data_IF_779833573496
#
_entry.id   IF_779833573496
#
_cell.length_a   1.000
_cell.length_b   1.000
_cell.length_c   1.000
_cell.angle_alpha   90.00
_cell.angle_beta   90.00
_cell.angle_gamma   90.00
#
_symmetry.space_group_name_H-M   'P 1'
#
loop_
_entity.id
_entity.type
_entity.pdbx_description
1 polymer ?
#
# COMPACT_ATOMS: atom_id res chain seq x y z
N UNK A 1 44.93 -8.28 -3.09
CA UNK A 1 44.30 -7.59 -2.52
C UNK A 1 42.97 -7.77 -2.85
N UNK A 2 42.09 -8.35 -1.64
CA UNK A 2 40.38 -8.48 -1.75
C UNK A 2 39.41 -7.44 -1.64
N UNK A 3 38.77 -7.61 -2.13
CA UNK A 3 37.39 -6.28 -3.07
C UNK A 3 36.47 -7.70 -2.70
N UNK A 4 35.73 -7.55 -1.24
CA UNK A 4 34.68 -8.49 -1.23
C UNK A 4 33.51 -7.63 -1.54
N UNK A 5 32.08 -8.55 -2.18
CA UNK A 5 30.87 -7.92 -2.53
C UNK A 5 30.90 -7.11 -1.40
N UNK A 6 29.68 -6.20 -1.43
CA UNK A 6 28.42 -5.58 -0.59
C UNK A 6 27.49 -6.07 -0.37
N UNK A 7 26.99 -7.39 0.22
CA UNK A 7 25.65 -7.98 0.16
C UNK A 7 25.20 -7.69 1.07
N UNK A 8 23.50 -7.17 1.05
CA UNK A 8 22.40 -7.66 1.42
C UNK A 8 22.56 -6.10 2.71
N UNK A 9 21.57 -5.26 2.51
CA UNK A 9 20.90 -4.07 2.63
C UNK A 9 19.55 -3.91 2.36
N UNK A 10 19.07 -4.78 1.88
CA UNK A 10 17.69 -4.86 1.28
C UNK A 10 16.90 -6.26 1.89
N UNK A 11 17.69 -7.02 2.17
CA UNK A 11 16.58 -8.15 2.87
C UNK A 11 16.12 -7.96 4.26
N UNK A 12 17.21 -6.79 5.42
CA UNK A 12 17.19 -6.35 6.71
C UNK A 12 15.79 -5.95 6.61
N UNK A 13 15.82 -4.85 6.04
CA UNK A 13 14.74 -3.95 5.63
C UNK A 13 13.08 -4.39 5.48
N UNK A 14 13.55 -5.84 4.26
CA UNK A 14 11.95 -6.12 4.44
C UNK A 14 11.79 -6.92 5.56
N UNK A 15 12.57 -7.74 6.14
CA UNK A 15 12.39 -8.77 7.07
C UNK A 15 12.16 -7.18 8.25
N UNK A 16 12.69 -6.53 8.92
CA UNK A 16 11.91 -5.38 9.79
C UNK A 16 10.47 -5.02 9.99
N UNK A 17 9.94 -4.87 8.60
CA UNK A 17 8.54 -4.50 8.06
C UNK A 17 7.92 -5.51 8.41
N UNK A 18 8.04 -6.80 7.78
CA UNK A 18 7.26 -8.10 7.87
C UNK A 18 7.37 -8.29 9.67
N UNK A 19 8.62 -8.21 10.41
CA UNK A 19 8.40 -8.34 11.75
C UNK A 19 7.78 -7.37 12.85
N UNK A 20 7.43 -6.30 12.38
CA UNK A 20 6.37 -5.55 12.97
C UNK A 20 4.94 -5.64 12.72
N UNK A 21 5.13 -5.90 11.41
CA UNK A 21 3.40 -6.41 11.21
C UNK A 21 3.03 -7.82 11.89
N UNK A 22 3.99 -8.69 11.92
CA UNK A 22 3.87 -10.04 12.30
C UNK A 22 3.68 -9.95 14.36
N UNK A 23 4.62 -8.37 14.80
CA UNK A 23 4.24 -8.27 16.06
C UNK A 23 2.91 -7.55 16.40
N UNK A 24 2.71 -6.92 15.74
CA UNK A 24 1.00 -6.12 15.59
C UNK A 24 -0.09 -7.75 15.43
N UNK A 25 -0.16 -8.51 15.04
CA UNK A 25 -1.10 -9.50 14.56
C UNK A 25 -0.90 -10.03 16.48
N UNK A 26 0.37 -10.05 17.41
CA UNK A 26 0.03 -10.84 18.83
C UNK A 26 -0.06 -9.67 19.65
N UNK A 27 -0.44 -8.77 19.24
CA UNK A 27 -0.69 -7.66 20.48
C UNK A 27 -1.73 -6.54 19.98
N UNK A 28 -3.18 -7.07 19.88
CA UNK A 28 -4.00 -6.41 19.24
C UNK A 28 -4.80 -5.80 20.88
N UNK A 29 -4.42 -5.60 21.85
CA UNK A 29 -4.76 -5.01 22.97
C UNK A 29 -3.44 -4.26 23.62
N UNK A 30 -2.59 -3.65 23.00
CA UNK A 30 -1.89 -2.53 22.98
C UNK A 30 -1.27 -1.72 21.64
N UNK A 31 -2.13 -1.39 21.50
CA UNK A 31 -2.14 -0.41 20.29
C UNK A 31 -1.41 0.76 20.12
N UNK A 32 -0.72 1.37 20.95
CA UNK A 32 -0.52 2.76 21.38
C UNK A 32 1.44 2.46 21.00
N UNK A 33 2.30 1.56 21.74
CA UNK A 33 3.61 1.62 21.20
C UNK A 33 3.97 0.90 20.05
N UNK A 34 3.19 0.13 19.36
CA UNK A 34 3.47 -0.68 17.77
C UNK A 34 3.22 0.15 16.78
N UNK A 35 2.26 1.15 17.23
CA UNK A 35 1.96 1.93 16.28
C UNK A 35 3.02 2.97 15.48
N UNK A 36 3.45 3.06 17.46
CA UNK A 36 4.52 3.76 16.99
C UNK A 36 6.60 3.43 16.85
N UNK A 37 5.74 2.30 16.81
CA UNK A 37 7.39 1.33 15.98
C UNK A 37 7.30 1.14 14.22
N UNK A 38 6.12 1.37 14.06
CA UNK A 38 6.04 0.96 12.43
C UNK A 38 6.15 2.59 12.47
N UNK A 39 5.37 3.58 12.85
CA UNK A 39 5.89 5.11 12.64
C UNK A 39 7.23 5.52 12.43
N UNK A 40 7.97 4.84 13.53
CA UNK A 40 9.44 5.45 13.90
C UNK A 40 9.96 4.12 12.42
N UNK A 41 9.51 3.28 12.39
CA UNK A 41 9.78 2.21 11.16
C UNK A 41 10.13 2.68 9.58
N UNK A 42 8.44 3.88 9.34
CA UNK A 42 8.33 4.54 8.41
C UNK A 42 9.24 6.08 8.21
N UNK A 43 9.78 6.07 9.81
CA UNK A 43 10.52 7.46 9.84
C UNK A 43 11.56 7.00 9.71
N UNK A 44 12.19 5.82 9.97
CA UNK A 44 13.55 5.19 9.61
C UNK A 44 14.15 5.23 7.57
N UNK A 45 12.14 4.91 7.24
CA UNK A 45 12.59 4.74 6.33
C UNK A 45 12.98 5.94 5.46
N UNK A 46 13.75 6.69 5.82
CA UNK A 46 14.02 8.23 5.12
C UNK A 46 12.66 9.02 4.70
N UNK A 47 11.91 9.57 5.30
CA UNK A 47 10.55 10.26 4.39
C UNK A 47 11.00 10.84 3.62
N UNK A 48 11.93 11.38 2.82
CA UNK A 48 12.49 11.42 1.70
C UNK A 48 12.32 10.29 0.12
N UNK A 49 12.58 9.61 0.77
CA UNK A 49 12.07 8.32 -0.02
C UNK A 49 11.02 7.57 -0.13
N UNK A 50 9.90 8.21 0.44
CA UNK A 50 8.75 7.77 0.35
C UNK A 50 7.71 8.84 -0.09
N UNK A 51 7.90 10.20 0.09
CA UNK A 51 7.04 11.62 -0.39
C UNK A 51 8.32 11.70 -1.72
N UNK A 52 7.47 11.70 -2.97
CA UNK A 52 8.42 12.40 -3.98
C UNK A 52 8.30 13.74 -4.30
N UNK A 53 9.54 14.66 -4.67
CA UNK A 53 9.62 15.36 -4.05
C UNK A 53 10.55 16.44 -5.15
N UNK A 54 10.08 15.20 -6.73
CA UNK A 54 10.24 15.69 -7.91
C UNK A 54 9.54 16.28 -8.99
N UNK A 55 9.60 16.80 -9.80
CA UNK A 55 8.47 18.06 -10.77
C UNK A 55 7.79 17.15 -11.57
N UNK A 56 8.05 15.95 -11.74
CA UNK A 56 6.81 14.70 -12.66
C UNK A 56 5.96 13.67 -11.96
N UNK A 57 5.27 14.02 -11.25
CA UNK A 57 4.75 12.76 -10.33
C UNK A 57 3.92 11.91 -11.03
N UNK A 58 3.45 12.12 -12.39
CA UNK A 58 2.84 11.34 -13.04
C UNK A 58 4.13 10.18 -13.80
N UNK A 59 5.26 11.00 -14.09
CA UNK A 59 6.24 9.92 -14.20
C UNK A 59 6.90 9.36 -13.40
N UNK A 60 6.87 9.92 -12.06
CA UNK A 60 7.40 8.69 -10.74
C UNK A 60 5.64 7.53 -10.28
N UNK A 61 4.86 8.11 -10.83
CA UNK A 61 3.69 7.34 -10.41
C UNK A 61 3.77 5.90 -11.64
N UNK A 62 3.61 6.34 -13.11
CA UNK A 62 4.11 5.49 -14.38
C UNK A 62 5.32 4.33 -13.61
N UNK A 63 6.74 4.83 -13.18
CA UNK A 63 7.73 4.16 -12.91
C UNK A 63 7.32 3.04 -11.72
N UNK A 64 6.57 3.16 -10.48
CA UNK A 64 6.01 2.83 -9.50
C UNK A 64 4.89 1.82 -10.08
N UNK A 65 4.27 2.26 -10.94
CA UNK A 65 3.27 0.90 -11.30
C UNK A 65 3.93 -0.56 -11.97
N UNK A 66 5.33 0.45 -12.67
CA UNK A 66 6.10 -1.21 -13.41
C UNK A 66 6.62 -1.86 -12.24
N UNK A 67 7.15 -0.79 -11.40
CA UNK A 67 8.09 -1.55 -10.34
C UNK A 67 6.92 -2.84 -9.49
N UNK A 68 5.71 -2.11 -9.37
CA UNK A 68 4.67 -3.50 -8.05
C UNK A 68 4.23 -4.04 -9.31
N UNK A 69 4.04 -3.97 -10.52
CA UNK A 69 3.95 -4.82 -10.88
C UNK A 69 5.10 -6.09 -11.76
N UNK A 70 5.95 -5.78 -11.10
CA UNK A 70 7.35 -6.80 -11.41
C UNK A 70 7.59 -7.14 -9.80
N UNK A 71 7.02 -6.50 -8.67
CA UNK A 71 7.14 -6.89 -7.38
C UNK A 71 6.05 -6.28 -6.31
N UNK A 72 5.11 -7.61 -6.61
CA UNK A 72 3.44 -7.30 -6.10
C UNK A 72 3.60 -7.13 -4.63
N UNK A 73 4.51 -7.85 -3.57
CA UNK A 73 4.36 -8.02 -2.25
C UNK A 73 5.45 -6.62 -1.62
N UNK A 74 5.82 -6.11 -2.58
CA UNK A 74 6.50 -4.82 -1.57
C UNK A 74 5.45 -3.66 -1.09
N UNK A 75 5.19 -3.98 0.11
CA UNK A 75 4.31 -3.04 0.76
C UNK A 75 4.57 -1.34 0.62
N UNK A 76 5.92 -1.11 0.72
CA UNK A 76 6.45 0.25 0.73
C UNK A 76 6.52 1.00 -0.51
N UNK A 77 6.45 0.02 -1.97
CA UNK A 77 6.29 0.52 -3.11
C UNK A 77 5.09 0.54 -3.45
N UNK A 78 3.94 0.30 -2.84
CA UNK A 78 2.49 0.31 -3.03
C UNK A 78 2.10 2.07 -2.00
N UNK A 79 2.88 1.92 -0.94
CA UNK A 79 2.25 3.25 -0.06
C UNK A 79 3.15 4.78 -0.39
N UNK A 80 4.12 4.50 -1.64
CA UNK A 80 4.47 5.34 -2.39
C UNK A 80 4.00 5.45 -3.52
N UNK A 81 3.74 4.46 -4.17
CA UNK A 81 2.49 4.77 -5.28
C UNK A 81 1.28 5.56 -4.68
N UNK A 82 0.82 5.78 -3.56
CA UNK A 82 -0.36 6.15 -2.97
C UNK A 82 -0.25 7.59 -2.86
N UNK A 83 0.89 7.51 -2.24
CA UNK A 83 1.46 9.32 -2.21
C UNK A 83 1.99 9.64 -3.50
N UNK A 84 2.30 9.09 -4.47
CA UNK A 84 2.36 9.67 -5.87
C UNK A 84 1.26 10.49 -6.50
N UNK A 85 -0.24 9.08 -6.21
CA UNK A 85 -1.36 9.68 -6.77
C UNK A 85 -1.68 10.72 -6.07
N UNK A 86 -1.99 10.83 -5.18
CA UNK A 86 -2.03 12.07 -4.27
C UNK A 86 -1.50 13.15 -4.90
N UNK A 87 -0.53 12.86 -5.08
CA UNK A 87 0.13 14.07 -5.50
C UNK A 87 -0.11 14.68 -6.87
N UNK A 88 -0.63 13.54 -7.69
CA UNK A 88 -1.45 14.35 -8.99
C UNK A 88 -2.68 14.69 -8.98
N UNK A 89 -3.52 14.42 -7.54
CA UNK A 89 -4.72 15.30 -8.10
C UNK A 89 -5.71 14.32 -8.79
N UNK A 90 -5.61 13.15 -9.04
CA UNK A 90 -6.45 11.88 -9.75
C UNK A 90 -6.83 10.85 -8.77
N UNK A 91 -8.16 11.31 -8.88
CA UNK A 91 -9.25 10.04 -7.99
C UNK A 91 -9.11 9.08 -8.42
N UNK A 92 -8.92 8.68 -9.58
CA UNK A 92 -9.01 7.46 -10.11
C UNK A 92 -7.55 6.71 -9.59
N UNK A 93 -6.51 7.60 -9.89
CA UNK A 93 -5.27 6.94 -9.20
C UNK A 93 -4.99 6.74 -8.13
N UNK A 94 -6.38 7.74 -6.99
CA UNK A 94 -6.02 7.31 -5.53
C UNK A 94 -7.14 5.73 -5.44
N UNK A 95 -7.68 5.91 -6.28
CA UNK A 95 -8.70 4.55 -5.62
C UNK A 95 -7.84 3.05 -6.58
N UNK A 96 -7.24 3.56 -7.48
CA UNK A 96 -6.48 1.96 -7.77
C UNK A 96 -5.19 2.30 -6.33
N UNK A 97 -4.58 2.68 -6.18
CA UNK A 97 -3.59 2.34 -5.03
C UNK A 97 -4.15 1.91 -4.03
N UNK A 98 -5.62 2.43 -3.38
CA UNK A 98 -6.31 2.06 -2.21
C UNK A 98 -6.35 0.44 -2.45
N UNK A 99 -7.24 0.44 -3.58
CA UNK A 99 -7.65 -0.83 -3.73
C UNK A 99 -6.51 -1.93 -3.74
N UNK A 100 -5.28 -1.63 -4.45
CA UNK A 100 -3.88 -2.34 -4.36
C UNK A 100 -3.54 -2.64 -2.77
N UNK A 101 -3.65 -1.59 -2.09
CA UNK A 101 -2.98 -1.59 -0.82
C UNK A 101 -4.29 -2.64 -0.16
N UNK A 102 -5.41 -2.34 -0.33
CA UNK A 102 -6.51 -3.18 0.85
C UNK A 102 -6.48 -4.97 0.22
N UNK A 103 -5.45 -5.08 -1.19
CA UNK A 103 -5.69 -6.43 -2.03
C UNK A 103 -4.37 -6.79 -1.36
N UNK A 104 -3.03 -6.30 -0.97
CA UNK A 104 -1.95 -6.73 -0.54
C UNK A 104 -1.31 -6.73 1.18
N UNK A 105 -2.24 -5.83 1.55
CA UNK A 105 -3.00 -5.92 3.31
C UNK A 105 -3.75 -7.07 3.70
N UNK A 106 -4.75 -7.40 2.76
CA UNK A 106 -5.62 -8.61 3.40
C UNK A 106 -6.96 -7.94 4.44
N UNK A 107 -6.22 -8.61 5.55
CA UNK A 107 -7.02 -8.83 6.77
C UNK A 107 -6.30 -8.02 7.89
N UNK A 108 -4.99 -8.09 7.49
CA UNK A 108 -3.72 -7.58 8.37
C UNK A 108 -3.35 -5.87 7.68
N UNK A 109 -3.55 -5.40 9.09
CA UNK A 109 -2.88 -3.79 9.09
C UNK A 109 -4.20 -2.46 8.89
N UNK A 110 -5.22 -2.94 9.06
CA UNK A 110 -6.16 -2.33 9.07
C UNK A 110 -5.69 -0.83 9.62
N UNK A 111 -5.19 -0.23 11.06
CA UNK A 111 -5.07 1.10 11.07
C UNK A 111 -4.20 1.50 9.79
N UNK A 112 -3.35 1.10 9.12
CA UNK A 112 -2.44 1.65 7.96
C UNK A 112 -3.65 2.07 6.92
N UNK A 113 -4.47 0.97 6.81
CA UNK A 113 -5.76 1.35 5.77
C UNK A 113 -6.30 2.39 6.01
N UNK A 114 -6.98 2.69 6.87
CA UNK A 114 -7.64 3.53 7.62
C UNK A 114 -7.06 4.96 7.67
N UNK A 115 -5.61 4.84 7.56
CA UNK A 115 -4.71 5.66 8.09
C UNK A 115 -4.81 6.79 6.32
N UNK A 116 -4.67 5.91 5.83
CA UNK A 116 -4.21 5.89 4.12
C UNK A 116 -5.70 6.59 3.44
N UNK A 117 -6.77 6.00 4.10
CA UNK A 117 -8.21 6.42 3.50
C UNK A 117 -8.99 7.58 3.56
N UNK A 118 -8.25 7.50 5.02
CA UNK A 118 -8.48 9.13 6.23
C UNK A 118 -7.80 10.21 5.27
N UNK A 119 -6.85 9.69 5.02
CA UNK A 119 -5.42 10.81 4.15
C UNK A 119 -6.31 11.27 2.88
N UNK A 120 -6.55 10.41 2.03
CA UNK A 120 -7.72 10.48 0.73
C UNK A 120 -8.78 11.16 1.02
N UNK A 121 -9.65 11.33 2.10
CA UNK A 121 -10.57 12.32 2.09
C UNK A 121 -10.49 13.38 1.63
N UNK A 122 -9.70 14.45 1.33
CA UNK A 122 -9.87 15.91 0.81
C UNK A 122 -10.08 15.52 -0.68
N UNK A 123 -9.75 14.67 -1.35
CA UNK A 123 -9.58 13.80 -2.75
C UNK A 123 -10.77 12.81 -2.78
N UNK A 124 -11.10 11.89 -2.57
CA UNK A 124 -12.42 11.44 -2.99
C UNK A 124 -13.31 11.78 -2.00
N UNK A 125 -13.60 12.30 -1.58
CA UNK A 125 -14.99 12.79 -0.55
C UNK A 125 -15.44 11.20 0.44
N UNK A 126 -16.11 12.34 0.79
CA UNK A 126 -16.44 11.62 2.62
C UNK A 126 -17.57 9.82 1.75
N UNK A 127 -18.60 9.78 1.06
CA UNK A 127 -19.12 8.96 0.52
C UNK A 127 -17.73 7.87 0.23
N UNK A 128 -16.53 8.04 -0.97
CA UNK A 128 -16.11 6.87 -1.01
C UNK A 128 -14.99 6.48 0.25
N UNK A 129 -15.02 7.25 1.03
CA UNK A 129 -14.00 7.04 1.80
C UNK A 129 -14.59 6.08 2.85
N UNK A 130 -16.26 6.06 3.26
CA UNK A 130 -17.00 5.07 3.59
C UNK A 130 -17.11 4.21 2.93
N UNK A 131 -17.37 3.85 2.09
CA UNK A 131 -17.28 2.71 1.29
C UNK A 131 -15.96 1.66 1.38
N UNK A 132 -14.78 2.68 0.97
CA UNK A 132 -13.44 2.09 1.94
C UNK A 132 -13.39 1.62 2.33
N UNK A 133 -13.38 2.63 3.74
CA UNK A 133 -13.93 2.01 5.71
C UNK A 133 -14.56 1.15 5.76
N UNK A 134 -15.80 0.66 5.19
CA UNK A 134 -16.64 -0.42 5.06
C UNK A 134 -15.64 -1.88 4.69
N UNK A 135 -15.18 -1.89 3.40
CA UNK A 135 -14.70 -2.86 2.96
C UNK A 135 -13.67 -3.38 4.07
N UNK A 136 -12.62 -2.42 4.51
CA UNK A 136 -11.91 -2.85 5.35
C UNK A 136 -12.09 -3.43 6.62
N UNK A 137 -13.11 -3.14 7.29
CA UNK A 137 -14.16 -3.45 8.39
C UNK A 137 -14.71 -5.05 8.24
N UNK A 138 -15.67 -4.41 7.09
CA UNK A 138 -16.26 -5.60 7.24
C UNK A 138 -15.58 -6.95 6.48
N UNK A 139 -14.03 -7.06 6.24
CA UNK A 139 -13.45 -8.20 6.61
C UNK A 139 -13.88 -8.33 4.37
N UNK A 140 -14.36 -8.17 3.41
CA UNK A 140 -15.15 -8.23 2.75
C UNK A 140 -13.56 -7.81 1.46
N UNK A 141 -12.65 -8.34 1.32
CA UNK A 141 -11.85 -7.79 0.99
C UNK A 141 -12.28 -7.71 -1.07
N UNK A 142 -13.02 -8.81 -1.39
CA UNK A 142 -13.41 -9.38 -2.75
C UNK A 142 -14.07 -7.65 -3.31
N UNK A 143 -15.19 -7.24 -2.17
CA UNK A 143 -15.63 -6.17 -2.70
C UNK A 143 -14.91 -4.99 -2.73
N UNK A 144 -13.45 -4.83 -3.24
CA UNK A 144 -12.58 -4.10 -3.04
C UNK A 144 -13.03 -4.09 -5.18
N UNK A 145 -12.95 -5.34 -5.37
CA UNK A 145 -13.18 -5.34 -7.19
C UNK A 145 -14.18 -5.32 -7.64
N UNK A 146 -15.36 -4.58 -6.89
CA UNK A 146 -16.42 -3.60 -7.41
C UNK A 146 -16.15 -2.39 -7.19
N UNK A 147 -15.04 -1.41 -7.02
CA UNK A 147 -14.38 -0.46 -7.30
C UNK A 147 -14.12 0.09 -8.53
N UNK A 148 -13.71 0.98 -8.67
CA UNK A 148 -12.57 1.85 -10.04
C UNK A 148 -11.49 1.00 -9.84
N UNK A 149 -11.18 -0.23 -10.34
CA UNK A 149 -10.19 -1.03 -10.63
C UNK A 149 -9.48 -0.45 -11.90
N UNK A 150 -9.68 0.65 -12.57
CA UNK A 150 -8.79 0.79 -13.94
C UNK A 150 -7.47 1.11 -13.77
N UNK A 151 -7.07 1.95 -12.52
CA UNK A 151 -5.54 2.20 -12.21
C UNK A 151 -5.11 1.12 -11.14
N UNK A 152 -6.12 0.11 -10.88
CA UNK A 152 -4.89 -0.97 -9.91
C UNK A 152 -3.99 -1.75 -10.64
N UNK A 153 -3.22 -1.74 -10.06
CA UNK A 153 -2.10 -2.26 -11.14
C UNK A 153 -2.32 -4.06 -10.52
N UNK A 154 -2.63 -4.97 -8.83
CA UNK A 154 -2.40 -5.87 -9.09
C UNK A 154 -3.69 -6.27 -9.92
N UNK A 155 -4.82 -5.84 -10.02
CA UNK A 155 -5.95 -6.33 -10.44
C UNK A 155 -6.03 -6.45 -12.14
N UNK A 156 -5.11 -5.41 -12.43
CA UNK A 156 -5.00 -5.14 -13.74
C UNK A 156 -3.87 -6.34 -14.94
N UNK A 157 -2.59 -6.52 -13.85
CA UNK A 157 -1.30 -6.58 -14.30
C UNK A 157 -1.57 -8.25 -13.42
N UNK A 158 -2.32 -8.77 -13.32
CA UNK A 158 -2.77 -10.72 -13.22
C UNK A 158 -2.26 -11.02 -11.93
N UNK A 159 -1.65 -9.77 -11.02
CA UNK A 159 -0.62 -10.20 -9.69
C UNK A 159 -1.65 -10.34 -8.93
N UNK A 160 -2.63 -10.51 -8.86
CA UNK A 160 -4.21 -10.76 -7.33
C UNK A 160 -3.52 -12.40 -6.92
N UNK A 161 -3.05 -12.08 -5.38
CA UNK A 161 -2.71 -13.33 -4.68
C UNK A 161 -4.29 -14.35 -4.86
N UNK A 162 -3.61 -15.51 -5.19
CA UNK A 162 -4.57 -16.37 -5.16
C UNK A 162 -5.87 -16.66 -4.49
N UNK A 163 -5.95 -16.10 -3.57
CA UNK A 163 -7.39 -16.03 -2.74
C UNK A 163 -8.02 -14.92 -3.28
N UNK A 164 -7.56 -14.20 -4.44
CA UNK A 164 -8.78 -13.17 -5.21
C UNK A 164 -9.07 -13.94 -6.36
N UNK A 165 -10.54 -14.21 -6.10
CA UNK A 165 -11.31 -14.65 -7.89
C UNK A 165 -12.09 -13.36 -7.84
N UNK A 166 -11.33 -13.37 -9.80
CA UNK A 166 -12.34 -12.45 -10.29
C UNK A 166 -13.08 -12.54 -10.87
N UNK A 167 -14.42 -12.36 -10.95
CA UNK A 167 -15.86 -12.48 -11.07
C UNK A 167 -15.70 -12.35 -12.48
N UNK A 168 -16.00 -13.71 -13.13
CA UNK A 168 -15.86 -14.32 -14.74
C UNK A 168 -17.09 -13.00 -15.27
N UNK A 169 -16.59 -12.54 -16.27
CA UNK A 169 -17.73 -11.60 -16.86
C UNK A 169 -18.23 -12.73 -17.87
N UNK A 170 -19.29 -12.99 -17.77
CA UNK A 170 -20.15 -13.84 -18.43
C UNK A 170 -20.98 -12.83 -19.62
#
# INVERSE_FOLDING_TARGET
MNDKPSIDNKSATESHIWRAISDWDLNEELESSLADSIQSTFDSLDQKALIYKGKHPELGLKQMCRHIARKPDDLPSHIKRFYLAMQTRSIAQVEGALVDIIIILRFHGKSLSERLIRESLPLLGQEKVEVFTSIVNDKTVNAVLNMDVSFSVLVNGNSLPATFKRKEVS
#
